data_IF_113423351182
#
_entry.id   IF_113423351182
#
_cell.length_a   1.000
_cell.length_b   1.000
_cell.length_c   1.000
_cell.angle_alpha   90.00
_cell.angle_beta   90.00
_cell.angle_gamma   90.00
#
_symmetry.space_group_name_H-M   'P 1'
#
loop_
_entity.id
_entity.type
_entity.pdbx_description
1 polymer ?
#
# COMPACT_ATOMS: atom_id res chain seq x y z
N UNK A 1 11.67 14.68 12.00
CA UNK A 1 10.79 14.01 13.20
C UNK A 1 9.32 14.30 13.90
N UNK A 2 10.05 16.24 14.56
CA UNK A 2 9.27 16.79 15.52
C UNK A 2 8.21 18.22 14.64
N UNK A 3 8.18 17.90 13.35
CA UNK A 3 7.27 18.80 12.61
C UNK A 3 5.97 17.93 11.92
N UNK A 4 6.04 16.91 12.18
CA UNK A 4 4.99 16.55 11.59
C UNK A 4 3.84 16.01 12.86
N UNK A 5 4.61 15.97 14.02
CA UNK A 5 3.72 16.03 15.28
C UNK A 5 3.36 16.54 15.39
N UNK A 6 3.81 18.08 15.06
CA UNK A 6 3.17 19.75 15.51
C UNK A 6 1.85 19.97 14.38
N UNK A 7 1.81 19.76 13.38
CA UNK A 7 0.83 19.79 12.33
C UNK A 7 -0.46 18.84 12.66
N UNK A 8 -0.10 17.75 13.13
CA UNK A 8 -1.26 16.91 13.50
C UNK A 8 -2.06 17.14 14.92
N UNK A 9 -0.94 18.02 15.91
CA UNK A 9 -1.46 18.38 17.53
C UNK A 9 -2.25 19.74 17.13
N UNK A 10 -1.76 20.82 16.14
CA UNK A 10 -2.14 22.09 16.00
C UNK A 10 -3.73 21.55 15.10
N UNK A 11 -3.72 21.09 14.34
CA UNK A 11 -5.59 20.34 13.75
C UNK A 11 -6.26 20.19 15.21
N UNK A 12 -5.70 19.48 15.53
CA UNK A 12 -6.56 19.15 17.18
C UNK A 12 -7.24 20.34 18.21
N UNK A 13 -6.04 21.47 18.21
CA UNK A 13 -6.62 22.48 18.94
C UNK A 13 -6.57 23.71 18.47
N UNK A 14 -7.15 24.07 17.48
CA UNK A 14 -7.91 25.16 17.07
C UNK A 14 -9.11 25.26 16.79
N UNK A 15 -9.81 23.56 17.41
CA UNK A 15 -11.72 23.55 17.23
C UNK A 15 -11.68 24.20 18.33
N UNK A 16 -11.18 24.84 18.98
CA UNK A 16 -11.70 25.37 20.33
C UNK A 16 -11.67 27.01 20.70
N UNK A 17 -12.76 27.43 21.38
CA UNK A 17 -12.81 28.54 21.58
C UNK A 17 -12.80 29.87 20.46
N UNK A 18 -14.28 30.53 19.93
CA UNK A 18 -15.26 31.53 20.84
C UNK A 18 -16.31 31.45 21.00
N UNK A 19 -17.09 30.92 21.37
CA UNK A 19 -18.67 31.23 22.07
C UNK A 19 -20.19 31.64 20.81
N UNK A 20 -20.85 31.22 20.71
CA UNK A 20 -21.78 31.06 21.59
C UNK A 20 -23.13 29.90 21.31
N UNK A 21 -23.79 29.37 21.49
CA UNK A 21 -24.91 28.36 22.27
C UNK A 21 -24.88 27.55 20.63
N UNK A 22 -24.96 26.33 20.34
CA UNK A 22 -26.29 25.52 20.70
C UNK A 22 -25.62 23.84 20.65
N UNK A 23 -25.74 22.98 21.26
CA UNK A 23 -25.49 21.33 21.29
C UNK A 23 -24.55 20.79 21.31
N UNK A 24 -23.77 20.34 21.88
CA UNK A 24 -22.69 19.60 22.08
C UNK A 24 -22.62 17.70 20.96
N UNK A 25 -22.02 17.82 20.10
CA UNK A 25 -21.35 16.95 19.45
C UNK A 25 -19.95 17.20 18.80
N UNK A 26 -18.69 16.88 19.48
CA UNK A 26 -17.53 16.83 19.06
C UNK A 26 -16.92 15.94 17.57
N UNK A 27 -16.42 16.43 16.87
CA UNK A 27 -16.02 15.51 15.39
C UNK A 27 -15.13 14.94 15.76
N UNK A 28 -15.41 13.09 16.03
CA UNK A 28 -13.94 12.28 16.31
C UNK A 28 -13.63 11.99 14.55
N UNK A 29 -12.67 12.84 14.59
CA UNK A 29 -12.08 12.52 13.27
C UNK A 29 -10.35 11.94 13.23
N UNK A 30 -9.96 11.12 14.07
CA UNK A 30 -9.21 10.46 14.10
C UNK A 30 -8.71 9.26 13.37
N UNK A 31 -7.91 8.88 13.01
CA UNK A 31 -7.40 7.83 12.22
C UNK A 31 -7.55 5.96 13.25
N UNK A 32 -6.95 6.78 14.42
CA UNK A 32 -6.95 5.87 15.38
C UNK A 32 -7.98 5.02 16.13
N UNK A 33 -9.21 5.63 15.76
CA UNK A 33 -10.49 4.97 16.33
C UNK A 33 -10.85 3.75 15.37
N UNK A 34 -11.83 2.42 15.50
CA UNK A 34 -12.17 1.70 14.97
C UNK A 34 -13.53 2.35 14.24
N UNK A 35 -13.72 1.53 12.64
CA UNK A 35 -15.06 1.73 12.12
C UNK A 35 -15.95 1.65 13.24
N UNK A 36 -17.15 2.47 12.73
CA UNK A 36 -18.84 2.57 13.56
C UNK A 36 -19.54 1.54 13.18
N UNK A 37 -19.50 0.56 13.55
CA UNK A 37 -20.76 -0.80 13.37
C UNK A 37 -22.23 -0.17 13.73
N UNK A 38 -22.46 0.80 14.44
CA UNK A 38 -24.26 1.33 14.41
C UNK A 38 -24.79 2.41 13.75
N UNK A 39 -23.53 2.47 12.99
CA UNK A 39 -23.82 3.86 11.84
C UNK A 39 -25.35 3.24 10.48
N UNK A 40 -26.23 3.61 10.59
CA UNK A 40 -27.26 3.22 9.26
C UNK A 40 -26.58 4.38 8.35
N UNK A 41 -25.40 3.82 7.26
CA UNK A 41 -24.99 4.85 6.40
C UNK A 41 -23.15 4.83 6.54
N UNK A 42 -22.68 5.66 5.91
CA UNK A 42 -21.26 5.62 5.88
C UNK A 42 -21.24 6.87 7.09
N UNK A 43 -20.04 6.57 7.93
CA UNK A 43 -19.79 7.83 8.75
C UNK A 43 -18.71 8.33 8.16
N UNK A 44 -19.86 9.91 7.46
CA UNK A 44 -19.82 10.45 6.36
C UNK A 44 -18.44 11.96 7.20
N UNK A 45 -18.45 12.00 8.51
CA UNK A 45 -17.98 12.99 9.14
C UNK A 45 -16.09 12.43 9.33
N UNK A 46 -16.02 11.05 9.18
CA UNK A 46 -14.67 10.43 9.30
C UNK A 46 -14.11 9.86 8.20
N UNK A 47 -14.78 9.85 7.19
CA UNK A 47 -14.94 9.79 5.74
C UNK A 47 -13.90 11.15 5.37
N UNK A 48 -14.68 12.31 5.17
CA UNK A 48 -14.92 13.68 5.09
C UNK A 48 -12.94 13.86 5.61
N UNK A 49 -12.89 14.08 7.10
CA UNK A 49 -11.80 13.98 7.46
C UNK A 49 -10.82 13.33 7.18
N UNK A 50 -10.48 12.02 6.87
CA UNK A 50 -9.84 10.91 6.01
C UNK A 50 -9.49 11.82 5.21
N UNK A 51 -10.29 11.66 4.34
CA UNK A 51 -10.10 12.24 2.64
C UNK A 51 -9.46 13.49 2.46
N UNK A 52 -9.60 14.38 3.42
CA UNK A 52 -8.87 15.86 3.53
C UNK A 52 -7.98 15.52 3.74
N UNK A 53 -7.24 14.65 5.03
CA UNK A 53 -6.40 15.11 5.48
C UNK A 53 -5.00 14.15 3.94
N UNK A 54 -5.53 12.89 3.74
CA UNK A 54 -4.89 12.66 2.28
C UNK A 54 -4.46 13.48 1.68
N UNK A 55 -5.76 14.13 0.88
CA UNK A 55 -5.61 15.29 0.01
C UNK A 55 -4.44 16.40 0.19
N UNK A 56 -5.10 17.05 1.54
CA UNK A 56 -3.59 18.45 2.13
C UNK A 56 -2.72 17.73 2.24
N UNK A 57 -2.40 16.35 2.68
CA UNK A 57 -0.93 15.92 2.57
C UNK A 57 -0.35 16.07 1.23
N UNK A 58 -0.86 15.48 0.31
CA UNK A 58 -0.46 15.36 -1.73
C UNK A 58 -0.68 17.15 -1.83
N UNK A 59 -1.03 17.68 -1.40
CA UNK A 59 -0.97 19.20 -1.47
C UNK A 59 0.10 19.70 -1.07
N UNK A 60 0.53 19.69 0.51
CA UNK A 60 1.58 20.41 0.34
C UNK A 60 2.89 19.32 0.17
N UNK A 61 2.88 18.34 0.62
CA UNK A 61 4.23 17.82 -0.19
C UNK A 61 4.25 17.92 -1.65
N UNK A 62 3.21 18.75 -2.93
CA UNK A 62 3.74 18.78 -3.75
C UNK A 62 4.09 20.22 -4.35
N UNK A 63 4.97 21.16 -2.96
CA UNK A 63 5.27 22.53 -2.93
C UNK A 63 4.30 23.96 -3.07
N UNK A 64 2.91 23.34 -2.62
CA UNK A 64 2.03 24.07 -2.15
C UNK A 64 2.11 24.44 -0.89
N UNK A 65 0.98 25.52 -0.28
CA UNK A 65 0.97 25.63 1.18
C UNK A 65 -0.54 25.35 1.25
N UNK A 66 -0.98 24.86 2.56
CA UNK A 66 -2.01 24.96 3.17
C UNK A 66 -3.13 25.86 3.18
N UNK A 67 -2.47 27.11 2.95
CA UNK A 67 -3.91 28.33 2.45
C UNK A 67 -4.26 28.24 1.52
N UNK A 68 -3.31 28.01 0.40
CA UNK A 68 -3.47 27.80 -0.80
C UNK A 68 -4.58 26.55 -1.05
N UNK A 69 -4.29 25.51 -0.32
CA UNK A 69 -5.54 24.19 -0.20
C UNK A 69 -6.91 24.66 -0.37
N UNK A 70 -6.77 25.70 0.84
CA UNK A 70 -8.38 26.50 1.07
C UNK A 70 -8.74 27.13 0.21
N UNK A 71 -8.32 27.49 -0.28
CA UNK A 71 -8.20 29.35 -1.39
C UNK A 71 -8.75 28.26 -2.69
N UNK A 72 -7.91 27.05 -3.13
CA UNK A 72 -7.81 26.30 -4.43
C UNK A 72 -8.89 25.29 -4.27
N UNK A 73 -9.51 24.48 -3.16
CA UNK A 73 -10.90 23.81 -3.38
C UNK A 73 -11.87 23.84 -2.46
N UNK A 74 -12.70 23.14 -2.62
CA UNK A 74 -14.36 23.18 -2.45
C UNK A 74 -14.83 22.07 -2.34
N UNK A 75 -15.63 21.62 -1.42
CA UNK A 75 -16.79 20.36 -1.13
C UNK A 75 -16.94 19.70 -3.21
N UNK A 76 -17.03 18.85 -2.72
CA UNK A 76 -17.28 18.59 -4.83
C UNK A 76 -18.99 18.45 -4.66
N UNK A 77 -19.55 18.52 -3.44
CA UNK A 77 -21.24 18.44 -3.58
C UNK A 77 -21.17 20.05 -4.34
N UNK A 78 -20.32 21.14 -4.11
CA UNK A 78 -20.71 22.20 -5.12
C UNK A 78 -20.93 22.05 -6.57
N UNK A 79 -20.01 21.05 -7.11
CA UNK A 79 -20.23 20.86 -8.06
C UNK A 79 -21.17 19.79 -8.66
N UNK A 80 -21.87 19.04 -8.16
CA UNK A 80 -22.64 18.03 -8.93
C UNK A 80 -24.24 19.34 -9.14
N UNK A 81 -24.55 18.23 -10.60
CA UNK A 81 -26.13 18.75 -10.40
C UNK A 81 -27.25 18.18 -9.80
N UNK A 82 -28.15 18.32 -9.78
CA UNK A 82 -29.80 18.51 -8.92
C UNK A 82 -30.17 16.82 -8.85
N UNK A 83 -29.58 16.52 -10.47
CA UNK A 83 -30.12 14.74 -10.59
C UNK A 83 -29.22 14.04 -10.12
N UNK A 84 -27.87 14.24 -10.04
CA UNK A 84 -27.01 13.48 -9.37
C UNK A 84 -27.45 13.70 -8.13
N UNK A 85 -27.43 14.41 -7.07
CA UNK A 85 -27.43 15.21 -5.75
C UNK A 85 -28.98 14.30 -5.18
N UNK A 86 -29.98 14.30 -6.09
CA UNK A 86 -31.15 13.33 -5.66
C UNK A 86 -31.27 11.62 -5.42
N UNK A 87 -30.22 11.08 -6.38
CA UNK A 87 -30.21 10.13 -6.09
C UNK A 87 -28.82 9.49 -5.43
N UNK A 88 -28.30 10.36 -4.35
CA UNK A 88 -26.98 10.21 -3.42
C UNK A 88 -28.11 9.26 -2.47
N UNK A 89 -27.52 8.64 -1.90
CA UNK A 89 -27.98 8.05 0.07
C UNK A 89 -27.25 9.56 0.63
N UNK A 90 -28.57 10.03 1.73
CA UNK A 90 -28.03 11.32 2.91
C UNK A 90 -26.71 10.87 3.53
N UNK A 91 -25.94 9.79 3.99
CA UNK A 91 -24.61 9.34 4.34
C UNK A 91 -23.98 10.48 3.07
N UNK A 92 -23.65 9.43 2.12
CA UNK A 92 -22.84 9.92 0.68
C UNK A 92 -22.90 11.61 0.75
N UNK A 93 -23.98 12.33 0.87
CA UNK A 93 -24.68 13.67 0.47
C UNK A 93 -23.76 14.21 1.63
N UNK A 94 -23.95 14.12 2.76
CA UNK A 94 -23.16 14.98 4.12
C UNK A 94 -21.44 14.46 3.82
N UNK A 95 -20.89 13.63 3.38
CA UNK A 95 -19.08 13.04 2.87
C UNK A 95 -18.84 14.18 1.75
N UNK A 96 -20.21 14.38 0.75
CA UNK A 96 -19.75 15.20 -0.48
C UNK A 96 -19.51 16.15 0.34
N UNK A 97 -20.52 17.04 1.28
CA UNK A 97 -20.73 18.61 1.46
C UNK A 97 -19.28 18.88 2.46
N UNK A 98 -18.28 18.36 2.51
CA UNK A 98 -17.24 18.28 3.55
C UNK A 98 -16.12 17.95 2.99
N UNK A 99 -16.40 16.77 1.81
CA UNK A 99 -15.05 16.14 1.39
C UNK A 99 -14.55 17.04 0.18
N UNK A 100 -13.50 17.62 -0.10
CA UNK A 100 -13.12 18.82 -0.80
C UNK A 100 -12.12 18.28 -2.34
N UNK A 101 -12.09 19.24 -3.49
CA UNK A 101 -12.18 18.82 -4.41
C UNK A 101 -11.28 19.93 -5.09
N UNK A 102 -10.54 20.08 -6.17
CA UNK A 102 -10.35 21.34 -6.79
C UNK A 102 -11.65 21.80 -7.35
N UNK A 103 -10.95 23.56 -7.17
CA UNK A 103 -11.77 24.59 -8.33
C UNK A 103 -11.62 24.09 -9.59
N UNK A 104 -12.78 23.95 -9.93
CA UNK A 104 -13.38 23.45 -11.41
C UNK A 104 -13.38 22.40 -11.87
N UNK A 105 -14.81 21.77 -12.16
CA UNK A 105 -15.30 20.11 -12.46
C UNK A 105 -14.14 19.96 -13.82
N UNK A 106 -13.34 18.68 -13.73
CA UNK A 106 -12.47 17.99 -14.38
C UNK A 106 -11.73 18.38 -14.48
N UNK A 107 -10.95 19.53 -13.50
CA UNK A 107 -9.33 18.93 -12.90
C UNK A 107 -9.20 17.83 -11.57
N UNK A 108 -8.59 16.95 -12.37
CA UNK A 108 -8.28 15.95 -11.38
C UNK A 108 -6.60 15.92 -10.38
N UNK A 109 -6.41 16.04 -10.03
CA UNK A 109 -5.24 16.04 -8.98
C UNK A 109 -5.51 14.73 -8.40
N UNK A 110 -4.03 14.01 -8.97
CA UNK A 110 -3.61 12.53 -8.19
C UNK A 110 -3.56 12.67 -6.55
N UNK A 111 -5.03 12.12 -6.13
CA UNK A 111 -5.45 11.71 -4.61
C UNK A 111 -4.41 11.16 -3.89
N UNK A 112 -4.19 10.06 -4.35
CA UNK A 112 -3.40 8.75 -3.74
C UNK A 112 -2.83 7.77 -5.24
N UNK A 113 -1.48 7.06 -4.92
CA UNK A 113 -0.60 6.12 -5.87
C UNK A 113 -2.11 5.52 -6.53
N UNK A 114 -3.51 4.86 -6.50
CA UNK A 114 -4.19 4.16 -7.36
C UNK A 114 -5.37 5.16 -7.90
N UNK A 115 -5.20 6.47 -7.14
CA UNK A 115 -6.89 6.89 -7.56
C UNK A 115 -6.37 8.47 -7.71
N UNK A 116 -7.28 9.00 -9.20
CA UNK A 116 -6.97 10.15 -9.25
C UNK A 116 -7.98 11.47 -8.73
N UNK A 117 -8.93 11.09 -7.54
CA UNK A 117 -9.83 11.84 -7.10
C UNK A 117 -11.17 11.79 -6.80
N UNK A 118 -11.88 12.56 -6.08
CA UNK A 118 -13.07 12.05 -6.13
C UNK A 118 -13.94 12.33 -7.49
N UNK A 119 -14.46 11.27 -8.23
CA UNK A 119 -15.44 11.37 -9.42
C UNK A 119 -16.64 10.82 -9.42
N UNK A 120 -17.45 11.22 -9.07
CA UNK A 120 -19.22 10.43 -9.16
C UNK A 120 -19.39 10.04 -10.30
N UNK A 121 -19.63 9.11 -10.42
CA UNK A 121 -20.50 8.60 -11.82
C UNK A 121 -21.29 7.11 -11.39
N UNK A 122 -22.25 7.18 -12.43
CA UNK A 122 -23.00 5.80 -11.84
C UNK A 122 -22.86 4.91 -13.47
N UNK A 123 -22.04 4.30 -13.33
CA UNK A 123 -21.87 3.24 -14.02
C UNK A 123 -22.92 2.31 -15.04
N UNK A 124 -23.42 2.41 -15.67
CA UNK A 124 -24.47 1.97 -16.17
C UNK A 124 -24.65 0.02 -16.49
N UNK A 125 -23.34 0.06 -16.99
CA UNK A 125 -22.62 -1.79 -17.67
C UNK A 125 -22.06 -2.53 -16.59
N UNK A 126 -22.39 -2.29 -15.12
CA UNK A 126 -22.61 -3.04 -13.90
C UNK A 126 -24.38 -3.59 -14.17
N UNK A 127 -24.26 -5.25 -14.41
CA UNK A 127 -25.31 -5.57 -14.56
C UNK A 127 -26.18 -5.74 -13.16
N UNK A 128 -26.33 -4.67 -12.19
CA UNK A 128 -27.19 -4.06 -11.23
C UNK A 128 -29.07 -3.64 -11.66
N UNK A 129 -29.88 -4.03 -11.07
CA UNK A 129 -31.09 -3.92 -11.01
C UNK A 129 -31.54 -2.67 -11.08
N UNK A 130 -30.97 -1.63 -9.94
CA UNK A 130 -30.62 -0.72 -9.36
C UNK A 130 -29.60 0.72 -10.06
N UNK A 131 -29.58 1.17 -10.81
CA UNK A 131 -28.65 2.16 -11.71
C UNK A 131 -28.43 3.13 -10.86
N UNK A 132 -28.73 3.12 -9.44
CA UNK A 132 -28.47 4.09 -8.28
C UNK A 132 -27.41 3.52 -7.34
N UNK A 133 -27.64 2.14 -6.98
CA UNK A 133 -26.92 1.52 -6.43
C UNK A 133 -25.45 1.85 -6.21
N UNK A 134 -25.23 1.64 -7.16
CA UNK A 134 -23.96 1.67 -7.61
C UNK A 134 -22.66 2.44 -7.92
N UNK A 135 -21.78 2.94 -7.34
CA UNK A 135 -21.13 4.34 -7.85
C UNK A 135 -19.49 4.36 -7.97
N UNK A 136 -19.08 4.84 -9.04
CA UNK A 136 -17.13 5.20 -9.14
C UNK A 136 -17.36 6.46 -7.84
N UNK A 137 -16.66 5.94 -6.77
CA UNK A 137 -16.38 7.42 -6.01
C UNK A 137 -15.21 8.02 -6.04
N UNK A 138 -14.42 7.51 -6.73
CA UNK A 138 -13.12 7.61 -6.96
C UNK A 138 -12.16 7.52 -7.98
N UNK A 139 -11.99 8.27 -8.89
CA UNK A 139 -11.45 7.62 -10.51
C UNK A 139 -10.33 7.21 -10.13
N UNK A 140 -9.79 5.98 -11.80
CA UNK A 140 -8.62 5.48 -11.51
C UNK A 140 -7.71 6.24 -12.68
N UNK A 141 -6.64 5.92 -13.15
CA UNK A 141 -5.58 6.42 -13.56
C UNK A 141 -5.94 5.82 -15.59
N UNK A 142 -6.20 5.98 -16.08
CA UNK A 142 -5.91 5.52 -18.04
C UNK A 142 -4.98 4.16 -17.77
N UNK A 143 -3.78 4.72 -17.21
CA UNK A 143 -2.57 4.07 -17.60
C UNK A 143 -2.54 2.62 -16.69
N UNK A 144 -3.62 2.41 -15.36
CA UNK A 144 -3.80 1.73 -14.92
C UNK A 144 -4.96 0.68 -14.58
N UNK A 145 -6.17 0.51 -15.18
CA UNK A 145 -6.93 0.53 -15.87
C UNK A 145 -7.66 0.60 -17.31
N UNK A 146 -8.88 -0.32 -17.77
CA UNK A 146 -9.71 0.21 -19.00
C UNK A 146 -10.34 1.24 -18.95
N UNK A 147 -11.27 1.40 -17.77
CA UNK A 147 -12.47 2.37 -17.03
C UNK A 147 -11.68 2.64 -16.32
N UNK A 148 -12.78 3.60 -16.00
CA UNK A 148 -12.27 5.27 -14.97
C UNK A 148 -12.55 4.50 -13.53
N UNK A 149 -13.01 3.20 -13.10
CA UNK A 149 -13.73 3.13 -12.43
C UNK A 149 -12.99 3.03 -10.78
N UNK A 150 -12.10 2.70 -11.07
CA UNK A 150 -11.06 2.95 -9.59
C UNK A 150 -11.97 2.49 -8.09
N UNK A 151 -12.30 3.16 -7.35
CA UNK A 151 -12.78 2.62 -6.39
C UNK A 151 -14.30 3.43 -6.75
N UNK A 152 -15.13 1.84 -6.18
CA UNK A 152 -16.72 1.64 -6.53
C UNK A 152 -17.43 1.82 -5.29
N UNK A 153 -18.59 2.27 -4.84
CA UNK A 153 -18.98 2.12 -3.43
C UNK A 153 -21.17 1.88 -4.13
N UNK A 154 -21.00 1.05 -2.99
CA UNK A 154 -22.17 0.51 -2.91
C UNK A 154 -23.00 1.18 -1.88
N UNK A 155 -24.30 1.67 -2.42
CA UNK A 155 -24.73 2.66 -1.38
C UNK A 155 -25.93 1.82 -0.45
N UNK A 156 -26.38 1.00 -0.94
CA UNK A 156 -27.44 0.03 0.04
C UNK A 156 -26.47 -0.76 0.98
N UNK A 157 -25.44 -1.08 0.76
CA UNK A 157 -24.24 -2.07 1.64
C UNK A 157 -23.43 -1.03 2.66
N UNK A 158 -22.91 0.41 1.99
CA UNK A 158 -22.19 1.21 2.83
C UNK A 158 -20.90 0.68 2.91
N UNK A 159 -20.50 -0.17 1.85
CA UNK A 159 -19.26 -0.96 1.27
C UNK A 159 -18.55 -0.33 -0.17
N UNK A 160 -17.09 0.08 0.10
CA UNK A 160 -16.59 0.68 -1.40
C UNK A 160 -15.62 -1.05 -1.86
N UNK A 161 -14.74 -1.18 -2.92
CA UNK A 161 -14.16 -1.79 -3.76
C UNK A 161 -12.97 -1.25 -4.36
N UNK A 162 -11.86 -1.73 -4.64
CA UNK A 162 -11.10 -1.20 -5.65
C UNK A 162 -11.13 -2.38 -6.52
N UNK A 163 -11.77 -1.21 -8.31
CA UNK A 163 -12.16 -1.63 -9.41
C UNK A 163 -10.71 -1.57 -10.32
N UNK A 164 -10.12 -2.09 -10.43
CA UNK A 164 -8.59 -1.95 -11.52
C UNK A 164 -9.27 -3.16 -12.81
N UNK A 165 -10.12 -4.05 -12.93
CA UNK A 165 -10.34 -4.89 -13.28
C UNK A 165 -10.06 -4.51 -15.38
N UNK A 166 -9.10 -5.22 -16.16
CA UNK A 166 -9.16 -4.93 -17.44
C UNK A 166 -10.43 -5.65 -18.36
N UNK A 167 -11.60 -6.61 -17.48
CA UNK A 167 -12.01 -7.03 -18.16
C UNK A 167 -13.62 -6.44 -17.61
N UNK A 168 -13.66 -5.05 -17.19
CA UNK A 168 -14.41 -4.62 -16.98
C UNK A 168 -15.24 -5.29 -16.12
N UNK A 169 -15.36 -6.64 -15.47
CA UNK A 169 -16.33 -7.24 -14.58
C UNK A 169 -16.37 -6.44 -13.77
N UNK A 170 -17.70 -5.78 -12.98
CA UNK A 170 -17.56 -5.47 -11.15
C UNK A 170 -18.33 -7.16 -10.78
N UNK A 171 -17.57 -7.84 -10.09
CA UNK A 171 -18.33 -9.00 -8.81
C UNK A 171 -18.59 -8.07 -7.66
N UNK A 172 -19.95 -8.23 -7.31
CA UNK A 172 -20.32 -8.11 -6.30
C UNK A 172 -20.38 -8.75 -4.87
N UNK A 173 -20.58 -8.35 -3.77
CA UNK A 173 -20.55 -8.61 -2.44
C UNK A 173 -21.45 -9.91 -2.56
N UNK A 174 -20.87 -11.07 -2.07
CA UNK A 174 -19.56 -11.29 -1.53
C UNK A 174 -18.58 -11.90 -1.82
N UNK A 175 -18.47 -11.97 -3.56
CA UNK A 175 -17.42 -12.56 -4.26
C UNK A 175 -16.15 -12.17 -4.04
N UNK A 176 -16.26 -10.63 -3.74
CA UNK A 176 -14.66 -10.08 -4.23
C UNK A 176 -15.30 -9.28 -2.84
N UNK A 177 -13.86 -8.79 -1.99
CA UNK A 177 -13.68 -8.08 -1.23
C UNK A 177 -14.07 -6.76 -0.96
N UNK A 178 -15.27 -6.69 -0.06
CA UNK A 178 -15.93 -4.85 -0.26
C UNK A 178 -15.68 -4.88 1.71
N UNK A 179 -15.23 -3.67 1.64
CA UNK A 179 -14.33 -2.94 2.83
C UNK A 179 -15.53 -1.55 2.87
N UNK A 180 -15.14 -1.09 4.01
CA UNK A 180 -16.02 0.47 4.67
C UNK A 180 -15.01 1.29 3.85
N UNK A 181 -15.67 2.49 3.69
CA UNK A 181 -14.55 3.82 3.19
C UNK A 181 -13.26 3.94 4.00
N UNK A 182 -14.20 3.90 5.17
CA UNK A 182 -12.97 4.73 6.15
C UNK A 182 -11.86 4.04 6.09
N UNK A 183 -12.07 2.53 6.34
CA UNK A 183 -10.79 1.57 6.44
C UNK A 183 -10.01 1.48 5.06
N UNK A 184 -10.55 1.52 4.10
CA UNK A 184 -9.70 1.63 3.09
C UNK A 184 -8.80 3.06 3.12
N UNK A 185 -9.48 4.36 3.24
CA UNK A 185 -9.06 5.45 3.64
C UNK A 185 -7.87 5.56 4.97
N UNK A 186 -8.21 4.88 5.78
CA UNK A 186 -7.32 4.92 7.04
C UNK A 186 -6.10 4.16 6.42
N UNK A 187 -6.19 2.61 5.39
CA UNK A 187 -5.26 2.08 5.02
C UNK A 187 -4.09 3.09 4.12
N UNK A 188 -4.62 3.94 3.50
CA UNK A 188 -3.83 5.50 2.33
C UNK A 188 -3.18 5.57 3.32
N UNK A 189 -4.01 6.46 4.51
CA UNK A 189 -3.35 7.23 5.90
C UNK A 189 -1.93 6.57 5.87
N UNK A 190 -2.26 4.91 6.67
CA UNK A 190 -0.91 4.53 7.31
C UNK A 190 -0.15 3.95 6.40
N UNK A 191 -0.17 4.13 4.94
CA UNK A 191 0.93 3.84 3.80
C UNK A 191 1.47 4.90 3.60
N UNK A 192 0.86 6.26 3.55
CA UNK A 192 1.52 7.52 3.61
C UNK A 192 2.48 7.75 5.35
N UNK A 193 1.62 7.45 5.93
CA UNK A 193 2.72 7.65 7.34
C UNK A 193 3.91 6.19 7.54
N UNK A 194 3.90 5.26 6.91
CA UNK A 194 4.70 4.60 7.12
C UNK A 194 5.73 4.73 5.73
N UNK A 195 5.76 5.65 4.81
CA UNK A 195 6.24 5.84 3.89
C UNK A 195 6.57 5.14 2.46
N UNK A 196 5.41 4.39 2.79
CA UNK A 196 5.15 3.18 1.31
C UNK A 196 4.45 3.43 0.53
N UNK A 197 3.75 5.08 0.45
CA UNK A 197 2.88 5.74 -0.44
C UNK A 197 4.11 7.47 -0.33
N UNK A 198 4.68 7.72 -1.74
CA UNK A 198 4.84 9.46 -0.93
C UNK A 198 4.81 10.32 -2.36
N UNK A 199 4.53 11.71 -1.97
CA UNK A 199 4.71 12.39 -3.10
C UNK A 199 5.99 12.17 -3.41
N UNK A 200 6.04 12.59 -4.71
CA UNK A 200 7.26 12.88 -5.19
C UNK A 200 7.82 14.13 -5.80
N UNK A 201 8.17 15.14 -5.77
CA UNK A 201 8.60 16.27 -6.49
C UNK A 201 8.93 16.21 -7.97
N UNK A 202 7.98 16.34 -8.67
CA UNK A 202 8.11 16.28 -10.44
C UNK A 202 9.24 17.17 -10.94
N UNK A 203 10.14 16.76 -11.73
CA UNK A 203 10.93 17.68 -12.20
C UNK A 203 10.35 17.94 -13.87
N UNK A 204 8.82 17.56 -14.20
CA UNK A 204 8.56 17.28 -15.54
C UNK A 204 7.07 17.00 -15.42
N UNK A 205 6.65 16.70 -16.70
CA UNK A 205 5.30 16.41 -16.79
C UNK A 205 4.81 15.00 -17.25
N UNK A 206 5.36 14.32 -16.18
CA UNK A 206 4.79 12.84 -15.72
C UNK A 206 3.61 13.07 -14.55
N UNK A 207 2.84 12.01 -14.80
CA UNK A 207 1.43 12.21 -14.73
C UNK A 207 1.02 11.22 -13.72
N UNK A 208 2.16 11.17 -12.42
CA UNK A 208 1.73 10.57 -10.90
C UNK A 208 2.48 11.38 -9.90
N UNK A 209 3.06 12.48 -9.43
CA UNK A 209 3.40 12.85 -8.06
C UNK A 209 3.04 11.56 -6.91
N UNK A 210 2.94 10.52 -7.05
CA UNK A 210 2.96 9.36 -5.99
C UNK A 210 3.38 8.31 -6.29
N UNK A 211 4.98 7.71 -5.34
CA UNK A 211 5.80 6.57 -5.65
C UNK A 211 4.89 5.74 -4.21
N UNK A 212 5.05 4.45 -5.12
CA UNK A 212 5.08 3.24 -4.06
C UNK A 212 6.06 3.15 -3.99
N UNK A 213 6.82 2.96 -2.65
CA UNK A 213 8.04 2.44 -2.63
C UNK A 213 8.30 1.06 -1.63
N UNK A 214 8.92 0.07 -2.54
CA UNK A 214 8.93 -1.46 -2.07
C UNK A 214 9.27 -1.47 -0.72
N UNK A 215 9.98 -0.77 -0.01
CA UNK A 215 10.23 -1.09 1.36
C UNK A 215 10.86 0.21 1.71
N UNK A 216 10.76 0.27 3.54
CA UNK A 216 11.24 1.86 4.40
C UNK A 216 12.31 1.24 5.20
N UNK A 217 13.35 1.79 6.20
CA UNK A 217 13.47 1.77 7.16
C UNK A 217 13.00 0.93 8.43
N UNK A 218 11.66 1.43 8.26
CA UNK A 218 10.98 0.46 9.38
C UNK A 218 10.25 -0.56 9.05
N UNK A 219 10.17 -0.98 7.65
CA UNK A 219 9.95 -1.97 6.95
C UNK A 219 10.98 -3.08 7.39
N UNK A 220 12.52 -2.49 7.04
CA UNK A 220 13.28 -3.20 7.46
C UNK A 220 13.48 -3.80 8.75
N UNK A 221 13.50 -2.75 10.08
CA UNK A 221 13.55 -3.01 11.13
C UNK A 221 13.02 -3.61 11.95
N UNK A 222 11.40 -3.72 11.58
CA UNK A 222 10.16 -5.29 11.55
C UNK A 222 10.66 -6.21 10.86
N UNK A 223 11.15 -6.55 10.15
CA UNK A 223 11.24 -8.00 9.76
C UNK A 223 12.67 -7.80 10.35
N UNK A 224 14.13 -7.47 10.31
CA UNK A 224 14.93 -7.67 11.37
C UNK A 224 14.50 -8.20 12.83
N UNK A 225 13.77 -7.78 13.39
CA UNK A 225 12.91 -8.03 14.91
C UNK A 225 12.47 -9.28 14.88
N UNK A 226 11.31 -9.19 14.04
CA UNK A 226 10.80 -10.64 13.81
C UNK A 226 11.54 -11.72 13.22
N UNK A 227 12.53 -11.99 12.48
CA UNK A 227 13.34 -12.66 12.06
C UNK A 227 14.65 -13.35 13.37
N UNK A 228 14.70 -12.13 13.96
CA UNK A 228 15.18 -12.42 15.31
C UNK A 228 14.13 -13.42 16.64
N UNK A 229 13.42 -12.81 16.26
CA UNK A 229 12.31 -13.14 17.42
C UNK A 229 12.33 -14.69 17.04
N UNK A 230 11.81 -15.34 15.90
CA UNK A 230 11.71 -16.40 15.00
C UNK A 230 13.38 -17.46 15.60
N UNK A 231 13.92 -16.64 14.98
CA UNK A 231 15.36 -17.58 15.42
C UNK A 231 15.34 -17.96 16.93
N UNK A 232 15.32 -16.96 17.64
CA UNK A 232 15.35 -17.34 19.03
C UNK A 232 13.97 -18.29 19.33
N UNK A 233 13.17 -18.47 19.14
CA UNK A 233 12.11 -19.10 19.23
C UNK A 233 12.69 -20.42 18.82
N UNK A 234 13.33 -20.53 17.95
CA UNK A 234 13.52 -22.31 17.09
C UNK A 234 14.78 -22.69 18.46
N UNK A 235 15.32 -21.91 18.00
CA UNK A 235 16.85 -21.96 19.57
C UNK A 235 16.54 -22.62 20.42
N UNK A 236 15.74 -22.22 21.24
CA UNK A 236 15.06 -22.57 22.45
C UNK A 236 14.07 -23.71 22.62
N UNK A 237 13.34 -23.98 21.52
CA UNK A 237 12.78 -25.36 21.17
C UNK A 237 13.91 -26.42 21.05
N UNK A 238 15.02 -26.06 20.21
CA UNK A 238 16.01 -27.04 20.14
C UNK A 238 16.88 -27.11 21.13
N UNK A 239 16.90 -26.37 22.20
CA UNK A 239 17.79 -26.18 23.22
C UNK A 239 18.96 -26.06 23.57
N UNK A 240 19.77 -25.11 22.18
CA UNK A 240 20.61 -24.76 22.03
C UNK A 240 20.93 -23.75 23.38
N UNK A 241 22.32 -23.99 23.14
CA UNK A 241 23.25 -23.00 24.00
C UNK A 241 22.86 -21.73 24.03
N UNK A 242 22.63 -20.59 25.29
CA UNK A 242 22.40 -19.70 25.45
C UNK A 242 23.88 -19.08 25.50
N UNK A 243 24.21 -18.64 24.26
CA UNK A 243 25.20 -17.74 24.10
C UNK A 243 25.09 -16.54 23.27
N UNK A 244 25.85 -15.22 23.26
CA UNK A 244 25.59 -14.38 22.38
C UNK A 244 25.33 -14.25 21.03
N UNK A 245 24.34 -13.49 21.08
CA UNK A 245 23.59 -13.75 19.38
C UNK A 245 24.84 -13.28 18.35
N UNK A 246 25.09 -13.69 17.36
CA UNK A 246 25.86 -13.61 15.95
C UNK A 246 25.02 -12.54 15.17
N UNK A 247 25.58 -11.58 14.56
CA UNK A 247 24.84 -11.00 13.86
C UNK A 247 25.28 -10.78 12.78
N UNK A 248 24.45 -10.62 11.50
CA UNK A 248 24.74 -11.00 10.03
C UNK A 248 24.85 -12.66 9.11
N UNK A 249 23.90 -12.77 8.72
CA UNK A 249 23.49 -14.35 7.56
C UNK A 249 25.15 -14.19 7.34
N UNK A 250 25.42 -13.49 6.26
CA UNK A 250 26.62 -13.26 5.26
C UNK A 250 27.21 -11.60 5.57
N UNK A 251 28.48 -11.63 5.48
CA UNK A 251 29.47 -10.25 5.35
C UNK A 251 29.21 -9.90 3.97
N UNK A 252 29.67 -8.62 4.09
CA UNK A 252 29.52 -7.94 3.20
C UNK A 252 30.91 -8.04 1.78
N UNK A 253 31.55 -8.78 2.01
CA UNK A 253 32.72 -9.11 1.35
C UNK A 253 31.91 -10.44 0.23
N UNK A 254 31.29 -11.33 1.37
CA UNK A 254 30.04 -12.23 0.75
C UNK A 254 29.10 -11.47 -0.67
N UNK A 255 28.81 -10.64 0.39
CA UNK A 255 27.10 -10.15 -0.91
C UNK A 255 27.71 -9.36 -1.78
N UNK A 256 28.97 -8.83 -1.39
CA UNK A 256 29.37 -8.42 -3.22
C UNK A 256 29.90 -9.26 -4.04
N UNK A 257 30.73 -10.74 -3.41
CA UNK A 257 30.80 -11.57 -4.34
C UNK A 257 29.60 -12.22 -5.11
N UNK A 258 28.74 -12.72 -3.96
CA UNK A 258 27.18 -13.24 -4.83
C UNK A 258 26.95 -11.92 -5.19
N UNK A 259 27.45 -10.95 -6.02
CA UNK A 259 26.74 -9.64 -6.57
C UNK A 259 25.61 -8.92 -6.34
N UNK A 260 25.14 -9.04 -5.27
CA UNK A 260 23.89 -8.67 -4.35
C UNK A 260 24.19 -6.97 -4.61
N UNK A 261 23.50 -6.10 -4.78
CA UNK A 261 23.25 -4.76 -4.74
C UNK A 261 23.64 -4.20 -3.40
N UNK A 262 24.82 -3.36 -3.34
CA UNK A 262 25.08 -1.97 -2.29
C UNK A 262 24.13 -1.72 -1.31
N UNK A 263 22.99 -1.44 -2.55
CA UNK A 263 22.27 -0.51 -1.61
C UNK A 263 20.90 -1.18 -2.24
N UNK A 264 20.14 -1.91 -1.12
CA UNK A 264 18.73 -2.29 -1.38
C UNK A 264 18.14 -2.68 0.37
N UNK A 265 17.10 -3.60 0.39
CA UNK A 265 16.82 -4.18 1.53
C UNK A 265 17.09 -5.28 1.68
N UNK A 266 17.82 -6.34 0.95
CA UNK A 266 18.13 -7.65 0.90
C UNK A 266 20.09 -7.68 1.56
N UNK A 267 20.50 -6.49 1.01
CA UNK A 267 21.81 -6.25 1.81
C UNK A 267 21.80 -5.79 3.02
N UNK A 268 21.21 -5.08 3.23
CA UNK A 268 20.59 -4.34 4.81
C UNK A 268 20.39 -5.40 5.65
N UNK A 269 18.65 -6.33 5.25
CA UNK A 269 18.23 -7.58 5.84
C UNK A 269 20.01 -8.36 6.17
N UNK A 270 20.08 -8.37 5.52
CA UNK A 270 21.48 -9.72 5.56
C UNK A 270 22.50 -9.36 6.73
N UNK A 271 22.97 -8.15 6.51
CA UNK A 271 23.93 -7.81 6.97
C UNK A 271 23.48 -7.48 8.90
N UNK A 272 22.17 -7.10 8.86
CA UNK A 272 21.64 -6.80 10.12
C UNK A 272 21.13 -8.23 10.96
N UNK A 273 20.76 -9.19 10.03
CA UNK A 273 19.44 -10.41 10.82
C UNK A 273 20.29 -11.46 11.70
N UNK A 274 19.90 -11.47 12.89
CA UNK A 274 20.38 -12.72 13.67
C UNK A 274 20.32 -14.27 12.91
N UNK A 275 21.76 -14.40 12.75
CA UNK A 275 22.38 -15.44 12.65
C UNK A 275 21.78 -16.44 13.44
N UNK A 276 21.35 -17.73 12.74
CA UNK A 276 21.00 -18.57 13.27
C UNK A 276 22.37 -19.54 13.93
N UNK A 277 22.02 -20.32 14.71
CA UNK A 277 23.06 -21.36 15.26
C UNK A 277 22.25 -22.83 14.75
N UNK A 278 21.02 -23.14 14.30
CA UNK A 278 20.80 -24.10 13.60
C UNK A 278 21.15 -24.30 12.28
N UNK A 279 21.62 -25.49 11.61
CA UNK A 279 21.76 -25.54 10.30
C UNK A 279 20.24 -25.87 9.55
N UNK A 280 19.23 -26.64 9.81
CA UNK A 280 17.98 -26.98 9.20
C UNK A 280 16.84 -26.13 9.52
N UNK A 281 16.45 -25.46 9.28
CA UNK A 281 14.76 -24.86 9.04
C UNK A 281 13.92 -25.72 8.73
N UNK A 282 14.08 -27.03 8.31
CA UNK A 282 13.09 -28.14 7.94
C UNK A 282 13.79 -29.43 7.63
N UNK A 283 13.02 -30.62 6.90
CA UNK A 283 13.76 -31.90 6.48
C UNK A 283 13.84 -31.26 5.18
N UNK A 284 15.48 -31.44 4.96
CA UNK A 284 16.40 -31.28 3.97
C UNK A 284 15.97 -29.97 3.68
N UNK A 285 15.48 -28.87 4.40
CA UNK A 285 15.80 -27.29 3.66
C UNK A 285 16.84 -26.67 4.96
N UNK A 286 18.12 -26.31 4.64
CA UNK A 286 18.96 -25.36 5.17
C UNK A 286 18.97 -24.33 5.14
N UNK A 287 20.25 -23.42 5.89
CA UNK A 287 20.75 -21.86 6.05
C UNK A 287 21.99 -22.79 4.92
N UNK A 288 22.20 -21.66 3.24
CA UNK A 288 23.15 -21.96 3.03
C UNK A 288 24.71 -21.89 3.22
N UNK A 289 25.55 -22.77 2.74
CA UNK A 289 27.09 -21.92 2.94
C UNK A 289 27.12 -20.46 2.37
N UNK A 290 28.41 -20.37 2.75
CA UNK A 290 29.09 -19.18 1.94
C UNK A 290 28.91 -19.23 0.55
N UNK A 291 30.06 -20.41 0.39
CA UNK A 291 30.00 -20.75 -1.43
C UNK A 291 28.72 -21.17 -2.26
N UNK A 292 27.97 -21.63 -1.29
CA UNK A 292 26.41 -21.80 -2.18
C UNK A 292 25.65 -20.55 -2.11
N UNK A 293 25.93 -19.78 -1.37
CA UNK A 293 25.28 -18.24 -1.39
C UNK A 293 26.09 -17.43 -2.69
N UNK A 294 27.78 -17.70 -2.87
CA UNK A 294 28.20 -16.80 -4.01
C UNK A 294 27.68 -17.53 -5.34
N UNK A 295 27.69 -18.66 -5.18
CA UNK A 295 27.58 -19.68 -6.25
C UNK A 295 25.79 -19.52 -6.63
N UNK A 296 25.29 -18.64 -6.42
CA UNK A 296 23.90 -18.86 -6.54
C UNK A 296 23.24 -18.81 -7.87
N UNK A 297 22.22 -19.25 -8.38
CA UNK A 297 21.39 -19.56 -9.53
C UNK A 297 20.80 -18.12 -10.42
N UNK A 298 20.64 -17.33 -9.13
CA UNK A 298 19.88 -16.29 -9.77
C UNK A 298 20.47 -15.27 -9.92
N UNK A 299 21.96 -15.04 -10.07
CA UNK A 299 22.89 -13.71 -10.35
C UNK A 299 23.24 -13.57 -11.94
N UNK A 300 22.92 -14.48 -12.38
CA UNK A 300 23.19 -15.00 -13.91
C UNK A 300 21.84 -14.50 -15.18
N UNK A 301 20.67 -14.12 -14.54
CA UNK A 301 19.84 -13.96 -15.04
C UNK A 301 19.73 -12.35 -16.01
N UNK A 302 19.50 -12.32 -17.32
CA UNK A 302 19.85 -10.78 -17.91
C UNK A 302 18.67 -10.35 -17.42
N UNK A 303 18.77 -8.77 -16.78
CA UNK A 303 17.75 -7.80 -16.37
C UNK A 303 16.74 -8.26 -17.70
N UNK A 304 15.09 -8.35 -17.63
CA UNK A 304 14.60 -7.95 -19.01
C UNK A 304 14.57 -6.68 -19.04
N UNK A 305 14.40 -6.35 -20.02
CA UNK A 305 14.52 -5.03 -20.72
C UNK A 305 13.32 -4.12 -20.33
N UNK A 306 13.58 -3.00 -19.49
CA UNK A 306 12.35 -2.00 -19.07
C UNK A 306 12.36 -2.20 -17.69
N UNK A 307 12.78 -3.05 -16.73
CA UNK A 307 12.56 -2.92 -15.25
C UNK A 307 13.58 -2.10 -15.08
N UNK A 308 13.31 -0.91 -13.58
CA UNK A 308 14.24 0.10 -13.11
C UNK A 308 15.38 -0.86 -12.83
N UNK A 309 16.34 0.42 -12.46
CA UNK A 309 17.50 -0.03 -12.32
C UNK A 309 17.74 -0.48 -10.74
N UNK A 310 16.80 -0.70 -10.22
CA UNK A 310 16.92 -0.64 -8.51
C UNK A 310 16.72 -2.42 -7.87
N UNK A 311 16.37 -3.27 -9.59
CA UNK A 311 15.83 -4.68 -8.92
C UNK A 311 17.40 -5.32 -8.59
N UNK A 312 17.04 -6.13 -7.08
CA UNK A 312 17.63 -6.51 -6.45
C UNK A 312 17.88 -8.01 -6.97
N UNK A 313 18.80 -9.07 -7.63
CA UNK A 313 18.20 -10.04 -7.86
C UNK A 313 17.95 -11.08 -6.87
N UNK A 314 17.01 -12.12 -7.15
CA UNK A 314 16.54 -13.25 -5.65
C UNK A 314 18.03 -13.67 -5.04
N UNK A 315 18.13 -13.84 -3.39
CA UNK A 315 18.70 -14.29 -2.90
C UNK A 315 18.31 -15.70 -2.14
N UNK A 316 19.51 -16.74 -2.30
CA UNK A 316 19.23 -17.77 -1.83
C UNK A 316 18.94 -17.64 -0.51
N UNK A 317 17.84 -18.08 0.36
CA UNK A 317 17.84 -18.16 1.85
C UNK A 317 17.89 -18.85 2.17
N UNK A 318 17.37 -19.86 1.55
CA UNK A 318 17.28 -21.54 2.21
C UNK A 318 17.56 -22.42 1.45
N UNK A 319 18.71 -23.68 1.20
CA UNK A 319 18.73 -24.44 0.19
C UNK A 319 18.20 -25.66 0.35
N UNK A 320 17.47 -26.28 -0.18
CA UNK A 320 17.03 -28.25 -0.31
C UNK A 320 18.37 -29.13 -0.76
N UNK A 321 18.41 -29.98 0.12
CA UNK A 321 19.20 -31.11 -0.51
C UNK A 321 18.59 -31.71 -1.23
N UNK A 322 17.30 -32.30 -1.36
CA UNK A 322 16.76 -32.40 -2.57
C UNK A 322 16.74 -31.07 -3.44
N UNK A 323 16.83 -31.98 -4.88
CA UNK A 323 16.88 -30.47 -5.93
C UNK A 323 15.93 -31.02 -7.08
N UNK A 324 14.27 -30.67 -6.66
CA UNK A 324 13.38 -30.33 -8.14
C UNK A 324 13.52 -29.89 -9.05
N UNK A 325 13.55 -30.73 -9.95
CA UNK A 325 13.61 -29.92 -11.15
C UNK A 325 12.56 -28.68 -11.37
N UNK A 326 13.08 -27.79 -11.84
CA UNK A 326 12.41 -26.53 -12.65
C UNK A 326 10.99 -26.73 -13.35
N UNK A 327 10.94 -28.02 -13.86
CA UNK A 327 9.92 -28.12 -14.86
C UNK A 327 8.62 -28.55 -13.65
N UNK A 328 9.06 -28.72 -12.39
CA UNK A 328 7.55 -29.53 -10.95
C UNK A 328 7.27 -28.04 -10.36
N UNK A 329 8.37 -26.80 -10.66
CA UNK A 329 7.73 -25.92 -9.40
C UNK A 329 6.51 -24.81 -10.40
N UNK A 330 5.96 -25.32 -11.35
CA UNK A 330 4.69 -24.76 -12.26
C UNK A 330 3.70 -24.13 -11.32
N UNK A 331 4.42 -22.57 -11.17
CA UNK A 331 2.58 -21.98 -10.26
C UNK A 331 3.54 -20.94 -9.39
N UNK A 332 5.08 -20.92 -9.25
CA UNK A 332 5.74 -19.85 -8.62
C UNK A 332 6.11 -19.17 -9.64
N UNK A 333 5.94 -17.64 -10.23
CA UNK A 333 6.48 -16.72 -11.06
C UNK A 333 7.55 -16.42 -11.11
N UNK A 334 8.40 -17.63 -11.41
CA UNK A 334 9.89 -17.88 -11.92
C UNK A 334 9.95 -17.50 -13.08
N UNK A 335 10.39 -15.93 -13.50
CA UNK A 335 10.16 -15.23 -14.59
C UNK A 335 11.05 -15.80 -15.54
N UNK A 336 11.17 -17.29 -15.39
CA UNK A 336 12.52 -17.33 -16.67
C UNK A 336 12.18 -19.21 -16.86
N UNK A 337 10.96 -19.25 -16.06
CA UNK A 337 10.79 -21.20 -16.14
C UNK A 337 10.48 -21.56 -17.85
N UNK A 338 10.75 -20.57 -18.60
CA UNK A 338 10.64 -21.13 -20.10
C UNK A 338 12.28 -20.71 -20.84
N UNK A 339 13.46 -20.01 -20.10
CA UNK A 339 14.68 -20.03 -20.62
C UNK A 339 15.37 -21.56 -20.87
N UNK A 340 15.49 -21.87 -21.83
CA UNK A 340 16.85 -22.79 -21.88
C UNK A 340 18.27 -22.74 -20.88
N UNK A 341 18.51 -21.19 -20.79
CA UNK A 341 19.28 -21.31 -19.70
C UNK A 341 19.69 -21.10 -18.63
N UNK A 342 18.33 -21.53 -18.14
CA UNK A 342 18.50 -21.32 -16.48
C UNK A 342 18.54 -22.98 -15.83
N UNK A 343 19.22 -23.14 -15.09
CA UNK A 343 19.08 -24.00 -13.41
C UNK A 343 18.07 -25.19 -14.05
N UNK A 344 18.47 -26.24 -14.16
CA UNK A 344 17.50 -27.47 -13.94
C UNK A 344 17.05 -28.04 -13.39
N UNK A 345 17.58 -27.66 -11.89
CA UNK A 345 16.88 -28.12 -10.67
C UNK A 345 17.37 -27.00 -9.57
N UNK A 346 16.56 -26.08 -8.75
CA UNK A 346 16.09 -25.35 -8.22
C UNK A 346 16.81 -25.87 -6.35
N UNK A 347 18.07 -25.16 -6.11
CA UNK A 347 18.15 -25.56 -4.59
C UNK A 347 17.15 -24.54 -3.96
N UNK A 348 16.70 -24.04 -4.62
CA UNK A 348 15.45 -23.28 -3.18
C UNK A 348 14.28 -24.43 -3.09
N UNK A 349 13.98 -25.29 -2.25
CA UNK A 349 12.68 -26.33 -1.92
C UNK A 349 11.70 -25.11 -1.52
N UNK A 350 10.54 -25.34 -2.13
CA UNK A 350 9.71 -25.43 -1.47
C UNK A 350 8.24 -25.85 -2.40
#
# INVERSE_FOLDING_TARGET
MTVMHSIFHEYCKDAGHTSTSRSSRTPTGDARHPPRDELDGMDSNRCAALHNAIYEHGWINSGRTAESFIEQTMPLWEHLDAEMREKLHPSLQAFLREARTLLGYGQHTDFSYNVRGLMISFNKDWYDPDPNRLLTLYGTYMAMATTLDGLVYDQHLHLATLNFDVTDELELYPAQPWRKLEDILTVWIEMIQRSKIRKVPSAGTEMTPWKAVSWTSQDLEECVELWGMIVETVERKMELETTEALIGLLDAATLDAARISAEGFTQNFILRARKPRFKFVAHALRIPTVEESIDQPFTFAPKPQGLDSGDTPPILMFRSDELPHTADLTGFNYPHAGSAAIVQECPCGL
#
